data_IF_705976470002
#
_entry.id   IF_705976470002
#
_cell.length_a   1.000
_cell.length_b   1.000
_cell.length_c   1.000
_cell.angle_alpha   90.00
_cell.angle_beta   90.00
_cell.angle_gamma   90.00
#
_symmetry.space_group_name_H-M   'P 1'
#
loop_
_entity.id
_entity.type
_entity.pdbx_description
1 polymer ?
#
# COMPACT_ATOMS: atom_id res chain seq x y z
N UNK A 1 10.61 -0.65 5.02
CA UNK A 1 8.96 -0.24 5.27
C UNK A 1 8.70 -1.24 5.55
N UNK A 2 9.04 -2.69 5.02
CA UNK A 2 8.36 -3.93 4.82
C UNK A 2 8.26 -4.33 6.34
N UNK A 3 9.21 -4.07 7.13
CA UNK A 3 8.99 -4.33 8.61
C UNK A 3 7.74 -3.62 9.14
N UNK A 4 7.39 -2.29 8.96
CA UNK A 4 5.82 -1.98 9.50
C UNK A 4 4.70 -2.14 8.79
N UNK A 5 4.79 -2.57 7.49
CA UNK A 5 3.81 -3.46 6.50
C UNK A 5 3.52 -4.77 6.96
N UNK A 6 4.31 -5.10 7.37
CA UNK A 6 4.41 -6.70 7.85
C UNK A 6 3.78 -6.44 9.24
N UNK A 7 4.07 -6.14 10.04
CA UNK A 7 3.81 -5.18 11.56
C UNK A 7 1.90 -5.39 11.55
N UNK A 8 2.00 -3.84 10.91
CA UNK A 8 0.37 -3.49 10.55
C UNK A 8 -0.50 -4.68 10.22
N UNK A 9 -0.19 -5.70 9.29
CA UNK A 9 -0.84 -6.71 8.98
C UNK A 9 -1.04 -7.89 9.92
N UNK A 10 -0.17 -7.71 10.78
CA UNK A 10 0.04 -8.69 11.46
C UNK A 10 -0.95 -8.48 12.77
N UNK A 11 -1.07 -7.21 12.86
CA UNK A 11 -1.97 -6.16 13.90
C UNK A 11 -2.75 -6.64 13.51
N UNK A 12 -3.76 -6.96 12.37
CA UNK A 12 -5.21 -6.84 11.68
C UNK A 12 -5.45 -5.53 11.00
N UNK A 13 -4.44 -4.85 10.71
CA UNK A 13 -4.75 -3.60 9.85
C UNK A 13 -4.16 -3.76 8.48
N UNK A 14 -5.66 -4.04 7.73
CA UNK A 14 -5.08 -4.83 6.33
C UNK A 14 -4.28 -3.20 5.32
N UNK A 15 -3.01 -3.12 5.90
CA UNK A 15 -2.23 -2.17 5.35
C UNK A 15 -1.57 -2.33 3.83
N UNK A 16 -1.26 -1.91 2.83
CA UNK A 16 -0.67 -1.93 1.85
C UNK A 16 0.16 -1.27 1.58
N UNK A 17 1.37 -1.89 0.40
CA UNK A 17 2.34 -0.69 -0.23
C UNK A 17 1.98 0.28 -1.46
N UNK A 18 2.66 1.21 -1.59
CA UNK A 18 1.40 2.31 -2.82
C UNK A 18 2.08 1.65 -4.09
N UNK A 19 1.12 2.30 -4.62
CA UNK A 19 1.04 1.26 -6.09
C UNK A 19 2.30 1.76 -6.53
N UNK A 20 2.84 0.48 -7.33
CA UNK A 20 4.24 0.59 -7.90
C UNK A 20 4.36 1.31 -9.29
N UNK A 21 5.58 2.00 -9.51
CA UNK A 21 5.71 2.90 -10.57
C UNK A 21 5.16 2.03 -11.89
N UNK A 22 4.78 2.54 -12.86
CA UNK A 22 4.58 2.08 -14.19
C UNK A 22 5.79 1.81 -14.92
N UNK A 23 6.31 2.74 -15.05
CA UNK A 23 7.90 2.44 -15.45
C UNK A 23 8.69 0.71 -15.15
N UNK A 24 8.28 0.62 -13.84
CA UNK A 24 8.90 -0.81 -13.84
C UNK A 24 7.99 -2.01 -13.83
N UNK A 25 6.85 -1.88 -14.78
CA UNK A 25 6.16 -2.68 -15.38
C UNK A 25 6.84 -2.91 -17.04
N UNK A 26 7.16 -4.82 -16.71
CA UNK A 26 7.27 -5.21 -18.20
C UNK A 26 6.97 -4.78 -19.91
N UNK A 27 5.77 -3.88 -19.75
CA UNK A 27 4.86 -3.34 -20.71
C UNK A 27 4.75 -2.02 -21.02
N UNK A 28 5.69 -1.41 -19.71
CA UNK A 28 6.33 0.13 -20.14
C UNK A 28 7.73 0.35 -20.18
N UNK A 29 8.41 -0.87 -20.47
CA UNK A 29 9.86 -0.50 -20.19
C UNK A 29 10.60 -0.07 -21.53
N UNK A 30 9.95 0.29 -22.80
CA UNK A 30 10.26 1.01 -23.99
C UNK A 30 9.67 2.47 -23.96
N UNK A 31 8.55 2.84 -22.63
CA UNK A 31 8.55 4.19 -23.27
C UNK A 31 9.35 5.04 -22.50
N UNK A 32 9.25 6.55 -22.88
CA UNK A 32 9.91 7.34 -22.32
C UNK A 32 9.08 7.74 -21.37
N UNK A 33 9.54 8.39 -20.56
CA UNK A 33 9.65 8.95 -19.06
C UNK A 33 10.76 10.54 -18.60
N UNK A 34 9.57 11.09 -18.07
CA UNK A 34 10.29 12.40 -17.29
C UNK A 34 11.19 11.89 -16.55
N UNK A 35 11.84 12.84 -15.37
CA UNK A 35 12.59 12.54 -13.86
C UNK A 35 11.36 11.82 -12.89
N UNK A 36 11.55 10.49 -12.01
CA UNK A 36 11.06 10.32 -11.12
C UNK A 36 10.96 10.20 -9.95
N UNK A 37 12.41 10.85 -9.64
CA UNK A 37 12.87 11.10 -8.52
C UNK A 37 11.89 10.58 -7.04
N UNK A 38 11.34 11.78 -7.23
CA UNK A 38 10.24 12.02 -6.24
C UNK A 38 9.32 10.55 -5.87
N UNK A 39 9.06 10.17 -7.11
CA UNK A 39 8.09 9.17 -7.71
C UNK A 39 8.77 7.86 -6.76
N UNK A 40 10.18 7.71 -7.43
CA UNK A 40 10.63 6.58 -6.69
C UNK A 40 10.80 6.72 -5.31
N UNK A 41 11.04 7.81 -4.53
CA UNK A 41 10.77 7.95 -3.14
C UNK A 41 9.53 7.14 -2.58
N UNK A 42 8.66 8.16 -3.31
CA UNK A 42 7.28 7.92 -2.91
C UNK A 42 6.92 5.87 -2.54
N UNK A 43 7.07 5.22 -3.70
CA UNK A 43 7.29 3.59 -3.74
C UNK A 43 8.07 3.17 -2.45
N UNK A 44 9.63 3.95 -2.38
CA UNK A 44 9.95 2.91 -0.97
C UNK A 44 9.16 3.48 0.30
N UNK A 45 8.85 4.73 0.08
CA UNK A 45 8.74 5.33 1.83
C UNK A 45 6.82 5.45 2.51
N UNK A 46 6.26 5.22 0.91
CA UNK A 46 4.29 5.07 1.17
C UNK A 46 3.82 4.08 1.81
N UNK A 47 3.37 3.64 2.69
CA UNK A 47 2.15 2.49 2.90
C UNK A 47 0.90 3.04 2.48
N UNK A 48 0.08 2.19 2.17
CA UNK A 48 -1.86 3.22 2.51
C UNK A 48 -2.30 2.18 3.51
N UNK A 49 -2.89 3.23 4.29
CA UNK A 49 -3.69 2.65 5.63
C UNK A 49 -4.75 2.12 5.02
N UNK A 50 -5.75 1.31 6.34
CA UNK A 50 -7.22 1.60 5.92
C UNK A 50 -7.80 2.26 6.02
N UNK A 51 -8.77 3.19 5.28
CA UNK A 51 -9.00 4.67 5.36
C UNK A 51 -10.80 4.39 4.97
N UNK A 52 -11.20 3.14 5.00
CA UNK A 52 -12.62 3.19 4.60
C UNK A 52 -13.37 3.39 5.79
N UNK A 53 -14.68 4.06 5.70
CA UNK A 53 -15.52 4.45 6.85
C UNK A 53 -15.52 3.28 7.94
N UNK A 54 -15.84 2.01 7.83
CA UNK A 54 -16.01 1.06 8.78
C UNK A 54 -14.97 0.55 9.59
N UNK A 55 -13.94 1.37 9.57
CA UNK A 55 -12.73 0.80 11.11
C UNK A 55 -12.24 1.73 11.86
N UNK A 56 -13.72 1.41 12.13
CA UNK A 56 -13.43 1.81 13.68
C UNK A 56 -14.40 1.45 14.60
N UNK A 57 -13.90 -0.20 14.90
CA UNK A 57 -14.81 -0.88 15.93
C UNK A 57 -13.70 -1.68 16.21
N UNK A 58 -12.75 -1.01 17.38
CA UNK A 58 -11.52 -1.79 18.11
C UNK A 58 -11.99 -3.23 19.05
N UNK A 59 -13.32 -3.49 19.19
CA UNK A 59 -13.78 -4.23 20.16
C UNK A 59 -14.96 -5.10 19.66
N UNK A 60 -15.06 -5.11 17.89
CA UNK A 60 -16.28 -6.11 17.49
C UNK A 60 -15.74 -7.26 16.81
N UNK A 61 -15.93 -8.38 17.94
CA UNK A 61 -15.89 -9.74 17.16
C UNK A 61 -16.67 -9.42 16.06
N UNK A 62 -17.02 -10.20 14.60
CA UNK A 62 -17.80 -9.91 13.45
C UNK A 62 -17.31 -8.94 12.51
N UNK A 63 -17.47 -9.00 11.56
CA UNK A 63 -17.80 -8.68 10.48
C UNK A 63 -17.37 -9.36 8.96
N UNK A 64 -17.32 -10.67 8.92
CA UNK A 64 -17.31 -11.87 7.85
C UNK A 64 -17.84 -13.11 7.77
N UNK A 65 -19.42 -12.95 8.19
CA UNK A 65 -20.41 -13.74 7.85
C UNK A 65 -20.92 -13.53 6.64
N UNK A 66 -20.78 -14.20 5.48
CA UNK A 66 -21.70 -14.11 4.54
C UNK A 66 -22.15 -15.90 3.69
#
# INVERSE_FOLDING_TARGET
>A
MDIILKKMNQFGFSSRPICRLLNKLPMYKDYSRSDLTNAINHEKNIINLPSGSYHFNLNSERYYEK
#
